data_IF_582647538287
#
_entry.id   IF_582647538287
#
_cell.length_a   1.000
_cell.length_b   1.000
_cell.length_c   1.000
_cell.angle_alpha   90.00
_cell.angle_beta   90.00
_cell.angle_gamma   90.00
#
_symmetry.space_group_name_H-M   'P 1'
#
loop_
_entity.id
_entity.type
_entity.pdbx_description
1 polymer ?
#
# COMPACT_ATOMS: atom_id res chain seq x y z
N UNK A 1 -6.51 -17.37 -32.10
CA UNK A 1 -7.94 -17.49 -32.69
C UNK A 1 -8.38 -16.17 -32.91
N UNK A 2 -8.94 -15.94 -31.40
CA UNK A 2 -9.34 -14.31 -31.78
C UNK A 2 -8.79 -13.42 -32.75
N UNK A 3 -7.18 -13.33 -32.91
CA UNK A 3 -6.80 -12.35 -33.25
C UNK A 3 -6.35 -12.85 -34.76
N UNK A 4 -6.73 -14.12 -35.28
CA UNK A 4 -6.54 -14.42 -36.71
C UNK A 4 -7.97 -14.25 -37.17
N UNK A 5 -9.46 -14.05 -36.44
CA UNK A 5 -10.78 -13.32 -36.42
C UNK A 5 -10.82 -12.14 -36.73
N UNK A 6 -9.74 -11.11 -36.34
CA UNK A 6 -10.22 -9.52 -36.28
C UNK A 6 -9.08 -9.08 -37.01
N UNK A 7 -8.12 -9.52 -37.79
CA UNK A 7 -6.67 -9.46 -38.37
C UNK A 7 -7.15 -9.01 -39.66
N UNK A 8 -7.15 -7.43 -39.85
CA UNK A 8 -7.31 -7.08 -41.39
C UNK A 8 -6.21 -6.15 -41.42
N UNK A 9 -5.72 -7.28 -43.02
CA UNK A 9 -3.86 -6.55 -43.09
C UNK A 9 -4.44 -4.82 -43.79
N UNK A 10 -5.80 -4.73 -44.45
CA UNK A 10 -6.55 -3.14 -44.91
C UNK A 10 -6.33 -2.32 -43.58
N UNK A 11 -6.09 -2.70 -42.64
CA UNK A 11 -6.18 -2.00 -41.47
C UNK A 11 -4.40 -1.71 -40.68
N UNK A 12 -3.61 -2.00 -41.75
CA UNK A 12 -1.73 -2.12 -41.04
C UNK A 12 -1.83 -0.69 -41.39
N UNK A 13 -1.32 0.44 -40.46
CA UNK A 13 -0.96 1.24 -40.50
C UNK A 13 0.22 1.65 -41.65
N UNK A 14 0.58 2.75 -42.12
CA UNK A 14 2.19 2.57 -42.94
C UNK A 14 3.22 3.24 -42.41
N UNK A 15 2.85 3.71 -41.17
CA UNK A 15 3.33 4.56 -40.18
C UNK A 15 3.87 3.80 -39.20
N UNK A 16 5.40 4.41 -39.17
CA UNK A 16 6.09 3.18 -37.95
C UNK A 16 5.40 2.95 -37.07
N UNK A 17 5.58 1.86 -36.36
CA UNK A 17 5.57 0.98 -35.15
C UNK A 17 5.83 1.89 -34.30
N UNK A 18 5.79 2.74 -33.05
CA UNK A 18 6.73 2.98 -32.11
C UNK A 18 6.64 2.18 -30.54
N UNK A 19 7.63 1.65 -30.44
CA UNK A 19 7.35 0.50 -28.97
C UNK A 19 7.38 1.28 -27.85
N UNK A 20 5.76 1.49 -27.75
CA UNK A 20 5.81 2.41 -26.26
C UNK A 20 5.31 1.92 -25.39
N UNK A 21 6.80 1.52 -24.19
CA UNK A 21 6.78 0.56 -23.12
C UNK A 21 5.54 0.61 -21.93
N UNK A 22 5.25 2.51 -21.61
CA UNK A 22 4.68 2.84 -20.43
C UNK A 22 2.82 2.27 -20.90
N UNK A 23 2.95 2.51 -22.14
CA UNK A 23 1.21 1.91 -22.72
C UNK A 23 0.77 0.49 -22.75
N UNK A 24 2.29 -0.16 -22.88
CA UNK A 24 2.38 -1.73 -22.52
C UNK A 24 2.27 -2.08 -21.11
N UNK A 25 3.10 -1.39 -20.46
CA UNK A 25 3.12 -1.66 -18.95
C UNK A 25 1.59 -1.46 -18.26
N UNK A 26 0.84 -0.25 -18.42
CA UNK A 26 -0.46 0.19 -17.94
C UNK A 26 -1.63 -1.28 -19.02
N UNK A 27 -1.54 -1.30 -20.19
CA UNK A 27 -2.19 -2.68 -21.02
C UNK A 27 -2.09 -3.77 -19.54
N UNK A 28 -1.05 -3.88 -19.74
CA UNK A 28 -0.78 -5.02 -18.63
C UNK A 28 -1.03 -5.38 -17.24
N UNK A 29 -1.36 -4.15 -16.94
CA UNK A 29 -2.24 -3.72 -15.16
C UNK A 29 -3.58 -3.73 -15.45
N UNK A 30 -4.52 -3.30 -16.66
CA UNK A 30 -5.43 -3.40 -16.88
C UNK A 30 -5.70 -5.20 -17.00
N UNK A 31 -4.70 -5.82 -17.46
CA UNK A 31 -5.20 -7.20 -17.79
C UNK A 31 -4.52 -7.85 -15.79
N UNK A 32 -4.02 -7.68 -15.54
CA UNK A 32 -3.91 -7.62 -13.84
C UNK A 32 -5.14 -7.98 -13.03
N UNK A 33 -5.91 -6.68 -13.44
CA UNK A 33 -7.13 -6.51 -12.39
C UNK A 33 -7.81 -6.93 -13.01
N UNK A 34 -7.97 -7.31 -13.80
CA UNK A 34 -9.22 -8.26 -14.27
C UNK A 34 -8.93 -10.00 -14.51
N UNK A 35 -8.01 -10.14 -13.96
CA UNK A 35 -7.90 -11.73 -13.79
C UNK A 35 -8.53 -11.94 -12.48
N UNK A 36 -9.28 -13.10 -12.50
CA UNK A 36 -9.82 -14.14 -11.42
C UNK A 36 -8.79 -13.94 -10.30
N UNK A 37 -9.26 -13.76 -9.08
CA UNK A 37 -8.20 -13.76 -8.01
C UNK A 37 -7.73 -15.39 -7.71
N UNK A 38 -8.05 -15.90 -8.03
CA UNK A 38 -7.42 -17.80 -8.47
C UNK A 38 -5.95 -17.89 -8.84
N UNK A 39 -6.40 -17.04 -10.40
CA UNK A 39 -5.35 -16.95 -11.27
C UNK A 39 -4.35 -16.09 -11.12
N UNK A 40 -4.86 -14.88 -10.41
CA UNK A 40 -4.05 -13.88 -9.69
C UNK A 40 -2.60 -14.37 -9.25
N UNK A 41 -3.14 -14.66 -8.01
CA UNK A 41 -2.81 -15.62 -6.70
C UNK A 41 -1.80 -16.30 -7.02
N UNK A 42 -2.07 -17.18 -8.08
CA UNK A 42 -1.08 -18.16 -8.47
C UNK A 42 0.16 -17.56 -9.25
N UNK A 43 0.16 -16.39 -9.52
CA UNK A 43 1.27 -15.57 -9.89
C UNK A 43 1.86 -14.66 -9.11
N UNK A 44 0.93 -14.31 -8.00
CA UNK A 44 1.59 -12.89 -6.84
C UNK A 44 2.21 -13.59 -6.25
N UNK A 45 1.62 -14.70 -5.27
CA UNK A 45 1.89 -15.57 -3.96
C UNK A 45 3.34 -15.55 -4.00
N UNK A 46 3.84 -16.07 -5.34
CA UNK A 46 4.97 -16.67 -5.09
C UNK A 46 6.23 -15.37 -5.42
N UNK A 47 5.73 -14.53 -5.92
CA UNK A 47 6.43 -13.26 -5.44
C UNK A 47 6.60 -12.53 -4.25
N UNK A 48 5.54 -12.68 -3.45
CA UNK A 48 5.08 -12.12 -1.98
C UNK A 48 6.14 -12.61 -1.14
N UNK A 49 5.84 -14.16 -1.18
CA UNK A 49 6.69 -15.02 -0.71
C UNK A 49 8.29 -15.03 -0.84
N UNK A 50 8.79 -14.81 -1.67
CA UNK A 50 10.22 -13.96 -2.18
C UNK A 50 10.79 -12.71 -1.52
N UNK A 51 9.82 -12.31 -0.90
CA UNK A 51 10.06 -10.69 0.01
C UNK A 51 9.96 -10.91 1.35
N UNK A 52 8.65 -11.28 1.99
CA UNK A 52 8.02 -11.80 3.28
C UNK A 52 8.48 -12.73 3.59
N UNK A 53 9.26 -13.15 4.49
CA UNK A 53 9.39 -13.92 5.15
C UNK A 53 9.00 -14.40 6.33
N UNK A 54 8.31 -13.26 6.96
CA UNK A 54 7.57 -13.14 8.10
C UNK A 54 6.35 -13.65 8.24
N UNK A 55 5.49 -14.70 9.27
CA UNK A 55 4.46 -14.70 9.80
C UNK A 55 3.67 -13.82 9.52
N UNK A 56 3.16 -13.26 8.37
CA UNK A 56 2.21 -12.13 7.83
C UNK A 56 0.86 -13.00 6.77
N UNK A 57 -0.06 -12.75 6.98
CA UNK A 57 -1.13 -12.87 5.95
C UNK A 57 -0.86 -12.40 4.83
N UNK A 58 0.70 -13.24 3.99
CA UNK A 58 0.63 -12.93 2.86
C UNK A 58 -0.48 -13.33 1.50
N UNK A 59 -1.59 -13.86 1.42
CA UNK A 59 -3.00 -13.33 0.65
C UNK A 59 -2.95 -12.01 0.81
N UNK A 60 -3.77 -11.56 2.10
CA UNK A 60 -3.98 -10.22 2.09
C UNK A 60 -3.16 -9.23 1.75
N UNK A 61 -1.75 -9.04 1.88
CA UNK A 61 -1.20 -8.73 1.38
C UNK A 61 -0.58 -8.62 -0.71
N UNK A 62 -1.21 -9.86 -0.96
CA UNK A 62 -0.97 -9.89 -2.46
C UNK A 62 -2.23 -8.87 -2.90
N UNK A 63 -3.82 -9.49 -2.12
CA UNK A 63 -4.77 -8.60 -2.67
C UNK A 63 -4.78 -7.21 -2.67
N UNK A 64 -4.05 -6.58 -1.37
CA UNK A 64 -3.87 -5.32 -2.03
C UNK A 64 -3.35 -4.74 -3.04
N UNK A 65 -2.54 -5.30 -3.93
CA UNK A 65 -1.26 -5.10 -4.81
C UNK A 65 -2.53 -5.16 -6.21
N UNK A 66 -3.00 -6.04 -6.11
CA UNK A 66 -4.02 -6.40 -7.58
C UNK A 66 -4.46 -5.40 -8.39
N UNK A 67 -4.58 -4.15 -7.90
CA UNK A 67 -5.19 -2.72 -8.43
C UNK A 67 -3.62 -1.69 -8.55
N UNK A 68 -3.02 -2.17 -8.47
CA UNK A 68 -1.57 -1.10 -7.57
C UNK A 68 -0.39 -1.58 -8.83
N UNK A 69 0.12 -3.00 -9.40
CA UNK A 69 0.80 -3.28 -9.94
C UNK A 69 0.14 -3.69 -11.79
N UNK A 70 1.69 -2.93 -12.31
CA UNK A 70 1.12 -3.33 -13.91
C UNK A 70 2.19 -4.41 -14.02
N UNK A 71 2.97 -4.97 -13.42
CA UNK A 71 3.64 -6.08 -13.76
C UNK A 71 3.89 -7.09 -12.69
N UNK A 72 3.97 -8.39 -12.32
CA UNK A 72 4.16 -9.13 -11.37
C UNK A 72 5.68 -8.44 -10.58
N UNK A 73 6.99 -8.51 -11.12
CA UNK A 73 8.06 -8.00 -10.34
C UNK A 73 7.81 -6.69 -9.82
N UNK A 74 6.61 -5.72 -9.93
CA UNK A 74 6.60 -4.69 -9.36
C UNK A 74 5.81 -5.17 -7.75
N UNK A 75 5.60 -5.91 -7.72
CA UNK A 75 5.45 -6.47 -6.44
C UNK A 75 6.40 -6.20 -5.10
N UNK A 76 8.04 -6.49 -5.84
CA UNK A 76 9.19 -6.71 -4.78
C UNK A 76 8.74 -5.16 -3.91
N UNK A 77 8.75 -4.14 -4.85
CA UNK A 77 9.49 -2.74 -4.19
C UNK A 77 8.69 -2.55 -3.76
N UNK A 78 7.53 -2.81 -3.41
CA UNK A 78 6.12 -2.10 -2.91
C UNK A 78 6.00 -2.76 -1.63
N UNK A 79 6.03 -3.86 -1.35
CA UNK A 79 5.62 -4.75 0.13
C UNK A 79 7.45 -4.98 0.32
N UNK A 80 8.72 -4.90 0.19
CA UNK A 80 10.09 -4.35 1.25
C UNK A 80 9.84 -4.28 2.53
N UNK A 81 9.03 -2.95 2.58
CA UNK A 81 8.74 -2.82 4.17
C UNK A 81 8.18 -3.88 5.44
N UNK A 82 7.57 -4.98 4.76
CA UNK A 82 6.80 -5.59 5.14
C UNK A 82 8.03 -6.54 5.98
N UNK A 83 9.02 -6.92 5.43
CA UNK A 83 10.20 -7.97 6.13
C UNK A 83 11.38 -6.68 6.93
N UNK A 84 11.37 -5.70 6.27
CA UNK A 84 12.32 -4.76 6.68
C UNK A 84 12.12 -2.96 6.94
N UNK A 85 11.89 -2.22 7.85
CA UNK A 85 10.98 -0.77 8.09
C UNK A 85 12.70 -0.12 7.27
N UNK A 86 12.22 0.17 5.95
CA UNK A 86 13.71 0.96 5.34
C UNK A 86 14.04 2.58 6.41
N UNK A 87 15.18 2.88 5.78
CA UNK A 87 15.35 4.28 7.14
C UNK A 87 15.02 5.17 5.90
N UNK A 88 13.73 6.16 6.73
CA UNK A 88 13.30 7.29 5.37
C UNK A 88 13.54 8.31 6.42
N UNK A 89 13.65 9.63 5.64
CA UNK A 89 13.44 10.96 6.13
C UNK A 89 12.47 11.23 6.58
N UNK A 90 12.56 12.12 7.77
CA UNK A 90 11.47 12.79 8.58
C UNK A 90 10.42 13.57 7.80
N UNK A 91 10.99 14.14 6.72
CA UNK A 91 10.42 14.86 6.00
C UNK A 91 9.13 14.19 4.89
N UNK A 92 9.24 12.84 5.17
CA UNK A 92 7.99 12.17 4.42
C UNK A 92 7.11 12.45 5.22
N UNK A 93 6.72 12.72 6.46
CA UNK A 93 5.65 13.10 7.38
C UNK A 93 5.10 14.11 6.62
N UNK A 94 5.79 15.23 5.91
CA UNK A 94 4.98 16.40 5.17
C UNK A 94 4.38 16.54 3.92
N UNK A 95 3.42 16.81 3.97
CA UNK A 95 2.17 16.24 2.75
C UNK A 95 1.32 17.52 2.51
N UNK A 96 1.47 17.76 1.55
CA UNK A 96 0.94 19.36 0.97
C UNK A 96 -0.91 19.00 1.05
N UNK A 97 -1.00 17.72 0.77
CA UNK A 97 -2.59 17.82 0.03
C UNK A 97 -3.31 17.11 1.64
N UNK A 98 -2.32 16.49 2.35
CA UNK A 98 -3.03 16.04 3.56
C UNK A 98 -3.06 17.13 5.01
N UNK A 99 -2.26 18.29 4.94
CA UNK A 99 -1.79 19.46 5.43
C UNK A 99 -1.02 19.16 6.52
N UNK A 100 -0.14 17.83 6.31
CA UNK A 100 1.04 17.19 7.78
C UNK A 100 1.89 18.18 7.51
N UNK A 101 2.91 18.43 8.36
CA UNK A 101 4.38 18.53 8.43
C UNK A 101 4.68 17.82 9.89
N UNK A 102 6.11 17.65 9.75
CA UNK A 102 6.84 16.76 11.37
C UNK A 102 6.16 17.21 12.46
N UNK A 103 6.13 18.43 13.01
CA UNK A 103 5.49 18.87 13.97
C UNK A 103 4.06 17.97 14.28
N UNK A 104 3.04 18.53 13.30
CA UNK A 104 1.77 17.88 13.76
C UNK A 104 1.79 16.44 13.53
N UNK A 105 2.61 16.24 12.74
CA UNK A 105 2.81 14.50 12.49
C UNK A 105 2.88 13.82 13.91
N UNK A 106 4.11 14.43 14.80
CA UNK A 106 4.76 13.77 15.82
C UNK A 106 3.42 14.67 16.81
N UNK A 107 2.54 15.16 16.57
CA UNK A 107 1.19 15.09 17.98
C UNK A 107 0.61 14.13 17.78
N UNK A 108 0.32 13.56 16.25
CA UNK A 108 -0.98 12.81 16.31
C UNK A 108 -0.38 11.45 16.13
N UNK A 109 1.43 10.84 16.40
CA UNK A 109 1.84 9.62 16.94
C UNK A 109 2.12 9.71 17.87
N UNK A 110 2.03 10.72 18.98
CA UNK A 110 2.11 10.91 20.14
C UNK A 110 0.91 10.50 21.04
N UNK A 111 -0.28 11.29 20.57
CA UNK A 111 -1.82 10.76 20.95
C UNK A 111 -2.19 9.76 20.38
N UNK A 112 -1.97 8.99 19.41
CA UNK A 112 -2.09 8.05 19.10
C UNK A 112 -1.61 6.62 19.84
N UNK A 113 -0.22 6.45 19.94
CA UNK A 113 0.48 5.91 20.40
C UNK A 113 -0.75 5.40 21.76
N UNK A 114 -0.85 5.56 22.73
CA UNK A 114 -0.78 5.28 23.88
C UNK A 114 -2.91 4.63 23.56
N UNK A 115 -3.15 4.85 23.09
CA UNK A 115 -4.66 4.42 22.29
C UNK A 115 -4.84 3.38 21.25
N UNK A 116 -3.29 3.24 20.95
CA UNK A 116 -2.87 1.44 19.82
C UNK A 116 -2.66 0.49 20.62
N UNK A 117 -1.34 1.16 22.12
CA UNK A 117 -1.11 0.38 23.25
C UNK A 117 -2.71 -0.18 23.86
N UNK A 118 -3.61 0.13 24.13
CA UNK A 118 -4.44 -0.13 24.81
C UNK A 118 -5.28 -0.75 24.04
N UNK A 119 -5.47 -1.26 22.68
CA UNK A 119 -6.23 -1.99 21.69
C UNK A 119 -6.07 -3.68 22.48
N UNK A 120 -7.02 -4.32 22.51
CA UNK A 120 -6.62 -5.79 22.82
C UNK A 120 -6.98 -6.55 21.33
N UNK A 121 -8.10 -5.75 20.83
CA UNK A 121 -8.11 -6.56 19.47
C UNK A 121 -7.59 -5.78 18.20
N UNK A 122 -6.85 -5.91 17.27
CA UNK A 122 -6.04 -5.32 16.13
C UNK A 122 -6.60 -5.85 14.99
N UNK A 123 -7.82 -5.61 14.87
CA UNK A 123 -8.52 -5.89 13.50
C UNK A 123 -8.64 -4.63 12.79
N UNK A 124 -8.84 -4.52 11.58
CA UNK A 124 -9.20 -3.16 10.90
C UNK A 124 -10.47 -2.49 11.55
N UNK A 125 -11.64 -3.30 11.45
CA UNK A 125 -12.34 -2.42 12.06
C UNK A 125 -12.31 -1.74 13.08
N UNK A 126 -11.70 -2.12 14.46
CA UNK A 126 -11.31 -1.54 15.62
C UNK A 126 -10.16 -0.02 15.63
N UNK A 127 -9.29 -0.64 14.43
CA UNK A 127 -8.38 0.32 14.24
C UNK A 127 -8.80 1.61 13.57
N UNK A 128 -9.84 1.22 12.87
CA UNK A 128 -10.77 2.36 12.16
C UNK A 128 -11.49 3.33 12.97
N UNK A 129 -12.14 2.52 14.03
CA UNK A 129 -12.67 3.25 15.09
C UNK A 129 -12.22 4.59 15.80
N UNK A 130 -10.49 3.26 15.98
CA UNK A 130 -9.48 4.28 17.34
C UNK A 130 -9.53 5.69 16.43
N UNK A 131 -8.81 5.43 15.67
CA UNK A 131 -8.49 6.50 13.87
C UNK A 131 -9.38 7.50 14.39
N UNK A 132 -10.59 7.12 14.02
CA UNK A 132 -12.27 7.67 13.69
C UNK A 132 -12.91 8.76 15.17
N UNK A 133 -12.65 7.87 16.60
CA UNK A 133 -12.83 8.51 17.50
C UNK A 133 -11.72 9.72 17.92
N UNK A 134 -10.40 9.42 17.58
CA UNK A 134 -9.15 10.57 17.28
C UNK A 134 -9.91 11.63 16.90
N UNK A 135 -10.04 11.23 15.41
CA UNK A 135 -10.61 12.39 14.37
C UNK A 135 -11.22 13.39 14.67
N UNK A 136 -12.56 12.58 15.20
CA UNK A 136 -13.29 13.25 15.89
C UNK A 136 -13.59 14.04 16.77
N UNK A 137 -12.77 13.26 17.95
CA UNK A 137 -12.27 14.31 19.15
C UNK A 137 -11.47 15.54 18.98
N UNK A 138 -10.67 15.66 18.08
CA UNK A 138 -9.78 16.56 17.76
C UNK A 138 -9.89 17.35 16.76
N UNK A 139 -10.97 17.37 15.82
CA UNK A 139 -11.79 18.34 14.37
C UNK A 139 -11.14 18.08 13.89
N UNK A 140 -10.04 16.53 13.22
CA UNK A 140 -9.20 16.83 12.29
C UNK A 140 -9.52 16.08 10.69
N UNK A 141 -8.76 16.08 10.00
CA UNK A 141 -9.60 15.58 8.51
C UNK A 141 -8.53 13.92 8.55
N UNK A 142 -9.19 12.73 8.09
CA UNK A 142 -8.65 11.59 7.68
C UNK A 142 -7.51 11.51 7.82
N UNK A 143 -6.83 12.70 6.11
CA UNK A 143 -5.39 12.26 6.12
C UNK A 143 -4.56 13.01 6.82
N UNK A 144 -5.01 13.96 7.92
CA UNK A 144 -4.04 14.61 8.90
C UNK A 144 -3.25 13.29 9.92
N UNK A 145 -4.38 12.51 10.23
CA UNK A 145 -4.14 11.03 11.00
C UNK A 145 -3.32 10.24 9.96
N UNK A 146 -4.12 9.94 9.44
CA UNK A 146 -3.73 8.48 8.52
C UNK A 146 -2.28 8.23 8.10
N UNK A 147 -2.10 9.70 7.61
CA UNK A 147 -0.87 10.17 6.62
C UNK A 147 0.16 9.56 7.55
N UNK A 148 0.63 10.23 9.48
CA UNK A 148 1.71 9.98 9.45
C UNK A 148 1.91 8.20 10.49
N UNK A 149 0.51 8.04 10.81
CA UNK A 149 0.56 6.48 10.95
C UNK A 149 0.73 5.62 9.90
N UNK A 150 0.48 5.66 8.62
CA UNK A 150 1.03 5.14 6.99
C UNK A 150 2.84 5.71 6.93
N UNK A 151 2.82 6.24 7.64
CA UNK A 151 4.43 6.76 7.04
C UNK A 151 4.90 6.40 8.28
N UNK A 152 4.81 6.11 9.40
CA UNK A 152 5.41 5.49 10.38
C UNK A 152 5.51 3.72 9.98
N UNK A 153 4.66 3.10 9.84
CA UNK A 153 4.93 2.08 9.73
C UNK A 153 5.52 1.37 8.38
N UNK A 154 5.60 2.51 7.13
CA UNK A 154 6.03 1.80 5.98
C UNK A 154 7.26 2.23 5.39
N UNK A 155 7.63 3.27 5.77
CA UNK A 155 8.84 4.45 5.44
C UNK A 155 8.57 4.58 3.88
N UNK A 156 7.18 4.82 3.65
CA UNK A 156 7.05 4.63 2.19
C UNK A 156 5.82 6.11 1.74
N UNK A 157 6.33 6.92 0.69
CA UNK A 157 4.95 7.73 0.08
C UNK A 157 3.93 7.07 -0.56
N UNK A 158 4.39 5.92 -0.99
CA UNK A 158 3.38 5.20 -1.93
C UNK A 158 3.31 3.66 -0.99
N UNK A 159 2.26 3.22 -0.93
CA UNK A 159 2.05 1.67 -0.22
C UNK A 159 0.48 1.13 -0.65
N UNK A 160 0.77 0.23 -0.85
CA UNK A 160 -0.38 -0.98 -1.23
C UNK A 160 -1.36 -0.82 -0.93
N UNK A 161 -1.26 -0.54 0.58
CA UNK A 161 -2.99 -0.26 1.00
C UNK A 161 -2.83 1.07 2.31
N UNK A 162 -3.70 1.59 2.76
CA UNK A 162 -4.00 2.73 3.64
C UNK A 162 -3.07 2.10 4.97
N UNK A 163 -3.20 3.19 6.01
CA UNK A 163 -2.78 2.84 7.65
C UNK A 163 -3.25 2.22 8.32
N UNK A 164 -4.65 1.86 8.37
CA UNK A 164 -5.06 0.81 8.92
C UNK A 164 -5.15 -0.51 8.64
N UNK A 165 -5.32 -0.67 6.87
CA UNK A 165 -4.71 -2.50 6.30
C UNK A 165 -3.22 -2.48 6.38
N UNK A 166 -2.44 -1.66 6.37
CA UNK A 166 -1.15 -1.95 7.00
C UNK A 166 -0.80 -3.00 8.27
N UNK A 167 -1.43 -1.76 9.30
CA UNK A 167 -1.24 -1.93 10.56
C UNK A 167 -1.72 -3.53 10.97
N UNK A 168 -3.42 -3.92 10.39
CA UNK A 168 -3.72 -4.96 10.53
C UNK A 168 -2.59 -6.05 10.11
N UNK A 169 -2.39 -6.01 8.90
CA UNK A 169 -1.11 -7.27 8.59
C UNK A 169 -0.18 -7.18 9.59
N UNK A 170 0.46 -5.97 9.60
CA UNK A 170 1.94 -6.17 10.49
C UNK A 170 1.38 -6.34 12.29
N UNK A 171 0.31 -6.36 12.22
CA UNK A 171 0.10 -6.74 13.96
C UNK A 171 0.15 -5.47 14.79
N UNK A 172 -0.16 -5.70 15.90
CA UNK A 172 0.01 -4.58 17.24
C UNK A 172 1.43 -4.24 17.23
N UNK A 173 2.51 -5.49 17.32
CA UNK A 173 3.37 -4.85 18.17
C UNK A 173 4.39 -4.59 16.79
N UNK A 174 4.51 -4.69 15.51
CA UNK A 174 5.24 -4.68 14.66
C UNK A 174 4.61 -2.40 13.98
N UNK A 175 3.66 -2.61 14.39
CA UNK A 175 3.09 -1.16 13.96
C UNK A 175 2.94 -0.50 15.03
N UNK A 176 3.21 -0.60 16.80
CA UNK A 176 3.57 0.39 17.54
C UNK A 176 5.00 0.55 17.66
N UNK A 177 5.82 -0.19 17.37
CA UNK A 177 7.84 0.30 17.65
C UNK A 177 7.78 1.35 16.63
N UNK A 178 6.97 1.02 15.60
CA UNK A 178 8.28 2.57 14.96
C UNK A 178 7.34 3.52 15.40
N UNK A 179 6.35 3.89 15.61
CA UNK A 179 5.32 4.91 16.15
C UNK A 179 6.41 5.35 17.57
N UNK A 180 6.28 4.65 18.62
CA UNK A 180 7.02 4.73 19.48
C UNK A 180 8.74 5.05 19.50
N UNK A 181 9.56 4.81 18.18
CA UNK A 181 10.58 5.43 17.81
C UNK A 181 10.72 7.12 16.89
N UNK A 182 10.13 7.17 17.18
CA UNK A 182 9.86 8.79 15.60
C UNK A 182 9.52 10.12 17.14
N UNK A 183 9.98 9.81 18.46
CA UNK A 183 10.26 10.71 19.47
C UNK A 183 11.55 11.34 19.60
#
# INVERSE_FOLDING_TARGET
>A
KELEEVFDYHHISKSPAVFDIVKLRWMNGEYIKAMDMDAYMEHALPVVKEVVTKDYDLKKIAELLKTRIEVFPDIKEKIDFFEELPEYDVAMYTHKKMKTNTENSLEVLQDMLPRLEAMTDFSIDEIEEVCKAYIAEKELKNGRVLWPLRTAVSGKQMTPGGATELMEILGKEESIAPVSYTH
#
